data_IF_845341569546
#
_entry.id   IF_845341569546
#
_cell.length_a   1.000
_cell.length_b   1.000
_cell.length_c   1.000
_cell.angle_alpha   90.00
_cell.angle_beta   90.00
_cell.angle_gamma   90.00
#
_symmetry.space_group_name_H-M   'P 1'
#
loop_
_entity.id
_entity.type
_entity.pdbx_description
1 polymer ?
#
# COMPACT_ATOMS: atom_id res chain seq x y z
N UNK A 1 -27.05 -0.94 -30.13
CA UNK A 1 -28.27 -0.72 -29.31
C UNK A 1 -27.95 0.41 -28.26
N UNK A 2 -28.86 1.46 -28.06
CA UNK A 2 -28.56 2.64 -27.64
C UNK A 2 -27.81 3.50 -28.93
N UNK A 3 -28.12 4.55 -29.59
CA UNK A 3 -27.74 4.82 -30.72
C UNK A 3 -26.85 6.26 -30.41
N UNK A 4 -25.95 5.79 -29.37
CA UNK A 4 -24.44 6.93 -28.62
C UNK A 4 -23.29 6.50 -29.81
N UNK A 5 -22.57 7.39 -29.55
CA UNK A 5 -21.27 6.69 -30.43
C UNK A 5 -20.18 5.74 -29.38
N UNK A 6 -19.66 5.02 -30.35
CA UNK A 6 -18.86 4.40 -30.04
C UNK A 6 -17.92 4.07 -28.65
N UNK A 7 -17.60 5.58 -28.59
CA UNK A 7 -16.69 6.42 -27.42
C UNK A 7 -17.28 6.58 -26.23
N UNK A 8 -18.61 6.77 -26.45
CA UNK A 8 -19.34 7.23 -25.06
C UNK A 8 -19.96 6.08 -24.78
N UNK A 9 -20.12 4.97 -25.06
CA UNK A 9 -20.37 3.40 -24.94
C UNK A 9 -19.40 3.09 -24.32
N UNK A 10 -18.51 3.08 -24.25
CA UNK A 10 -17.78 2.34 -23.60
C UNK A 10 -16.99 3.48 -22.12
N UNK A 11 -16.72 4.85 -22.45
CA UNK A 11 -16.67 5.44 -21.16
C UNK A 11 -18.01 5.38 -20.11
N UNK A 12 -18.84 5.24 -20.61
CA UNK A 12 -20.13 4.77 -19.68
C UNK A 12 -19.88 3.41 -19.31
N UNK A 13 -19.89 2.04 -19.97
CA UNK A 13 -19.56 1.09 -19.20
C UNK A 13 -17.98 0.86 -18.37
N UNK A 14 -16.86 1.69 -18.75
CA UNK A 14 -15.67 1.70 -17.66
C UNK A 14 -16.28 2.33 -16.54
N UNK A 15 -17.08 3.76 -16.63
CA UNK A 15 -17.89 4.12 -15.01
C UNK A 15 -18.36 3.06 -14.68
N UNK A 16 -19.47 2.37 -15.33
CA UNK A 16 -20.12 1.10 -14.24
C UNK A 16 -19.35 0.04 -13.68
N UNK A 17 -18.25 0.02 -14.37
CA UNK A 17 -17.24 -0.87 -14.07
C UNK A 17 -16.44 -0.73 -12.62
N UNK A 18 -16.24 0.93 -12.67
CA UNK A 18 -15.45 1.49 -11.61
C UNK A 18 -16.02 1.82 -10.69
N UNK A 19 -17.63 1.87 -10.65
CA UNK A 19 -18.20 2.12 -9.42
C UNK A 19 -19.15 0.62 -9.10
N UNK A 20 -18.77 -0.54 -9.69
CA UNK A 20 -19.14 -2.32 -9.60
C UNK A 20 -18.20 -2.56 -8.51
N UNK A 21 -16.64 -2.30 -9.16
CA UNK A 21 -15.57 -2.27 -8.18
C UNK A 21 -15.39 -1.87 -7.16
N UNK A 22 -15.64 -0.77 -6.58
CA UNK A 22 -16.03 -0.01 -5.50
C UNK A 22 -17.39 -0.08 -4.54
N UNK A 23 -17.85 -0.72 -5.07
CA UNK A 23 -18.85 -1.24 -4.14
C UNK A 23 -18.60 -2.65 -4.08
N UNK A 24 -18.20 -3.37 -4.48
CA UNK A 24 -17.59 -4.42 -4.37
C UNK A 24 -16.52 -5.09 -3.61
N UNK A 25 -16.02 -3.65 -3.26
CA UNK A 25 -14.68 -3.67 -2.22
C UNK A 25 -15.54 -3.20 -1.14
N UNK A 26 -15.97 -2.33 -1.00
CA UNK A 26 -16.49 -1.67 0.22
C UNK A 26 -17.70 -1.92 0.87
N UNK A 27 -18.70 -2.92 -0.06
CA UNK A 27 -20.37 -3.55 0.66
C UNK A 27 -20.36 -4.34 0.74
N UNK A 28 -19.62 -5.23 -0.32
CA UNK A 28 -19.19 -6.90 -0.82
C UNK A 28 -18.61 -7.15 0.56
N UNK A 29 -17.40 -6.37 0.35
CA UNK A 29 -16.23 -6.84 1.11
C UNK A 29 -14.87 -8.01 0.46
N UNK A 30 -15.44 -7.74 -0.51
CA UNK A 30 -14.56 -8.66 -1.61
C UNK A 30 -12.86 -8.53 -1.88
N UNK A 31 -11.96 -9.50 -1.47
CA UNK A 31 -10.39 -9.08 -1.25
C UNK A 31 -10.87 -8.14 -2.50
N UNK A 32 -9.62 -6.93 -2.61
CA UNK A 32 -9.01 -6.30 -3.94
C UNK A 32 -8.80 -7.08 -5.06
N UNK A 33 -8.04 -7.62 -4.66
CA UNK A 33 -7.44 -8.78 -5.58
C UNK A 33 -8.60 -9.33 -6.66
N UNK A 34 -9.29 -10.65 -5.74
CA UNK A 34 -10.58 -10.98 -6.48
C UNK A 34 -11.51 -9.97 -7.21
N UNK A 35 -11.99 -8.41 -6.59
CA UNK A 35 -12.88 -7.89 -7.24
C UNK A 35 -12.12 -7.51 -8.43
N UNK A 36 -10.89 -7.10 -8.43
CA UNK A 36 -10.57 -6.43 -9.76
C UNK A 36 -10.57 -7.32 -11.27
N UNK A 37 -10.42 -8.51 -11.09
CA UNK A 37 -10.17 -9.68 -11.50
C UNK A 37 -11.27 -9.78 -12.13
N UNK A 38 -12.88 -9.78 -11.48
CA UNK A 38 -14.24 -9.76 -11.74
C UNK A 38 -14.16 -8.58 -12.75
N UNK A 39 -13.91 -7.37 -11.93
CA UNK A 39 -13.98 -6.02 -13.02
C UNK A 39 -13.53 -5.95 -13.79
N UNK A 40 -11.65 -6.59 -14.32
CA UNK A 40 -11.71 -6.56 -15.65
C UNK A 40 -12.62 -7.60 -17.13
N UNK A 41 -12.62 -8.61 -16.03
CA UNK A 41 -13.93 -9.77 -17.38
C UNK A 41 -14.72 -8.89 -17.46
N UNK A 42 -15.65 -8.19 -16.64
CA UNK A 42 -16.83 -8.01 -16.50
C UNK A 42 -16.70 -6.50 -18.38
N UNK A 43 -15.73 -5.67 -17.76
CA UNK A 43 -15.55 -4.72 -18.37
C UNK A 43 -14.62 -5.61 -19.79
N UNK A 44 -13.76 -5.89 -19.61
CA UNK A 44 -13.61 -6.74 -21.23
C UNK A 44 -14.95 -7.81 -22.58
N UNK A 45 -15.47 -8.07 -21.46
CA UNK A 45 -16.77 -8.86 -21.73
C UNK A 45 -17.38 -7.84 -22.26
N UNK A 46 -17.95 -6.75 -21.65
CA UNK A 46 -19.04 -5.52 -22.13
C UNK A 46 -18.51 -4.65 -23.17
N UNK A 47 -17.52 -4.75 -23.12
CA UNK A 47 -16.74 -3.94 -24.16
C UNK A 47 -16.55 -4.38 -25.35
N UNK A 48 -16.78 -5.43 -25.33
CA UNK A 48 -17.02 -6.71 -26.87
C UNK A 48 -15.60 -7.12 -27.53
N UNK A 49 -14.61 -7.07 -26.33
CA UNK A 49 -13.67 -7.59 -26.96
C UNK A 49 -13.33 -9.45 -26.96
N UNK A 50 -12.75 -9.88 -27.77
CA UNK A 50 -12.79 -11.67 -27.66
C UNK A 50 -11.72 -12.02 -26.53
N UNK A 51 -12.37 -13.14 -26.03
CA UNK A 51 -11.93 -13.60 -24.55
C UNK A 51 -10.77 -13.86 -24.60
N UNK A 52 -9.70 -14.50 -25.66
CA UNK A 52 -8.25 -14.50 -25.22
C UNK A 52 -7.77 -13.14 -25.59
N UNK A 53 -8.38 -11.93 -25.96
CA UNK A 53 -7.58 -11.33 -26.00
C UNK A 53 -8.18 -10.24 -24.42
N UNK A 54 -8.45 -10.52 -23.30
CA UNK A 54 -9.20 -10.14 -22.60
C UNK A 54 -8.30 -10.69 -21.72
N UNK A 55 -8.28 -11.90 -21.25
CA UNK A 55 -6.60 -12.14 -20.59
C UNK A 55 -5.63 -12.05 -21.09
N UNK A 56 -5.25 -11.46 -22.18
CA UNK A 56 -3.38 -11.15 -22.53
C UNK A 56 -4.01 -9.35 -22.28
N UNK A 57 -4.78 -9.14 -22.62
CA UNK A 57 -4.53 -7.09 -22.00
C UNK A 57 -4.91 -7.25 -20.39
N UNK A 58 -5.37 -8.54 -19.41
CA UNK A 58 -5.49 -8.39 -18.17
C UNK A 58 -4.00 -8.60 -17.71
N UNK A 59 -3.34 -9.77 -18.44
CA UNK A 59 -2.06 -9.86 -18.04
C UNK A 59 -0.65 -9.15 -18.50
N UNK A 60 -0.98 -8.19 -19.77
CA UNK A 60 -0.07 -7.19 -19.67
C UNK A 60 0.07 -6.22 -19.21
N UNK A 61 -1.17 -5.66 -18.60
CA UNK A 61 -1.42 -4.85 -17.56
C UNK A 61 -1.22 -4.83 -16.15
N UNK A 62 -1.35 -6.28 -16.36
CA UNK A 62 -1.33 -6.74 -14.08
C UNK A 62 0.62 -7.14 -14.24
N UNK A 63 1.11 -7.72 -15.28
CA UNK A 63 2.15 -7.91 -15.14
C UNK A 63 3.09 -6.75 -15.85
N UNK A 64 2.75 -5.49 -16.14
CA UNK A 64 3.48 -4.65 -16.10
C UNK A 64 3.77 -3.84 -14.73
N UNK A 65 2.46 -3.75 -14.24
CA UNK A 65 2.63 -3.06 -12.87
C UNK A 65 3.42 -3.94 -11.72
N UNK A 66 3.48 -4.94 -11.83
CA UNK A 66 3.95 -6.70 -11.24
C UNK A 66 5.48 -6.34 -11.40
N UNK A 67 5.88 -6.43 -12.75
CA UNK A 67 7.19 -6.38 -13.30
C UNK A 67 8.55 -4.77 -12.73
N UNK A 68 7.30 -4.01 -12.70
CA UNK A 68 7.90 -2.35 -12.09
C UNK A 68 8.20 -2.09 -10.68
N UNK A 69 7.11 -3.00 -10.00
CA UNK A 69 6.95 -3.17 -8.58
C UNK A 69 7.35 -4.32 -7.84
N UNK A 70 7.20 -5.28 -8.03
CA UNK A 70 7.40 -6.53 -7.93
C UNK A 70 9.37 -6.91 -7.19
N UNK A 71 9.62 -6.31 -8.26
CA UNK A 71 11.32 -6.56 -7.43
C UNK A 71 11.36 -5.75 -6.58
N UNK A 72 10.96 -4.09 -6.55
CA UNK A 72 11.20 -3.46 -5.40
C UNK A 72 10.61 -3.97 -3.97
N UNK A 73 9.06 -3.97 -4.27
CA UNK A 73 8.65 -5.18 -3.54
C UNK A 73 8.83 -6.68 -2.41
N UNK A 74 9.43 -6.86 -3.39
CA UNK A 74 10.50 -8.17 -2.80
C UNK A 74 11.48 -8.20 -2.19
N UNK A 75 12.64 -7.46 -2.90
CA UNK A 75 13.73 -6.67 -1.89
C UNK A 75 13.42 -6.02 -0.98
N UNK A 76 12.07 -4.96 -0.83
CA UNK A 76 11.59 -4.15 0.49
C UNK A 76 11.26 -4.80 1.33
N UNK A 77 10.67 -5.71 1.22
CA UNK A 77 10.14 -6.98 2.04
C UNK A 77 11.32 -7.67 2.76
N UNK A 78 11.81 -8.67 2.18
CA UNK A 78 12.53 -9.17 2.99
C UNK A 78 13.69 -8.44 3.31
N UNK A 79 14.28 -6.93 3.35
CA UNK A 79 15.09 -6.33 4.19
C UNK A 79 14.49 -5.67 5.37
N UNK A 80 12.75 -5.35 4.55
CA UNK A 80 12.23 -4.95 5.80
C UNK A 80 11.95 -6.13 7.16
N UNK A 81 11.26 -7.28 6.86
CA UNK A 81 11.45 -8.38 7.55
C UNK A 81 12.78 -8.66 8.26
N UNK A 82 14.19 -8.56 7.73
CA UNK A 82 15.45 -8.60 8.49
C UNK A 82 15.84 -7.58 9.55
N UNK A 83 15.22 -6.14 8.91
CA UNK A 83 15.16 -5.01 9.79
C UNK A 83 14.49 -5.45 11.18
N UNK A 84 13.52 -5.89 11.07
CA UNK A 84 12.36 -5.96 12.13
C UNK A 84 12.96 -7.18 13.13
N UNK A 85 13.53 -8.33 12.72
CA UNK A 85 13.66 -9.54 13.28
C UNK A 85 15.21 -9.48 13.80
N UNK A 86 15.83 -8.45 13.52
CA UNK A 86 17.17 -8.59 13.85
C UNK A 86 17.20 -7.34 14.68
N UNK A 87 16.27 -6.61 14.76
CA UNK A 87 16.27 -5.28 16.02
C UNK A 87 16.84 -4.08 15.50
N UNK A 88 16.97 -3.99 14.34
CA UNK A 88 18.33 -2.57 13.44
C UNK A 88 16.87 -1.68 13.04
N UNK A 89 15.75 -1.81 13.22
CA UNK A 89 15.14 -0.73 13.19
C UNK A 89 14.58 -0.19 14.84
N UNK A 90 15.27 -0.75 15.49
CA UNK A 90 15.16 -0.46 17.01
C UNK A 90 16.29 0.39 17.04
N UNK A 91 17.67 -0.20 16.96
CA UNK A 91 18.70 0.89 17.10
C UNK A 91 18.73 1.88 15.98
N UNK A 92 17.88 1.84 15.03
CA UNK A 92 17.77 3.13 14.09
C UNK A 92 17.07 4.55 15.16
N UNK A 93 16.28 4.07 15.67
CA UNK A 93 15.21 4.97 16.42
C UNK A 93 16.23 5.34 17.60
N UNK A 94 16.79 4.93 18.44
CA UNK A 94 17.77 4.59 19.41
C UNK A 94 18.73 5.67 19.25
N UNK A 95 18.97 5.62 18.09
CA UNK A 95 20.27 6.53 17.52
C UNK A 95 19.47 7.77 17.44
N UNK A 96 18.88 7.60 16.77
CA UNK A 96 17.85 9.11 16.56
C UNK A 96 17.82 9.88 17.82
N UNK A 97 17.07 9.09 18.39
CA UNK A 97 16.53 9.72 19.73
C UNK A 97 17.88 9.81 20.64
N UNK A 98 19.24 9.56 20.58
CA UNK A 98 20.14 10.01 21.12
C UNK A 98 20.92 11.38 20.26
N UNK A 99 20.65 11.31 19.16
CA UNK A 99 20.85 12.84 18.22
C UNK A 99 20.05 13.83 18.52
N UNK A 100 18.92 13.48 18.81
CA UNK A 100 18.02 14.83 18.98
C UNK A 100 17.65 15.24 20.07
N UNK A 101 18.31 14.14 21.45
CA UNK A 101 17.70 14.53 22.45
C UNK A 101 16.26 14.44 23.05
N UNK A 102 15.74 14.15 24.28
CA UNK A 102 14.67 13.71 24.58
C UNK A 102 13.32 14.62 24.30
N UNK A 103 13.61 15.96 24.49
CA UNK A 103 12.73 17.51 24.06
C UNK A 103 11.98 16.84 22.55
N UNK A 104 12.81 16.32 21.56
CA UNK A 104 12.68 16.58 19.95
C UNK A 104 12.13 15.22 19.51
N UNK A 105 11.85 14.25 20.52
CA UNK A 105 11.71 12.55 20.07
C UNK A 105 10.82 12.50 19.21
N UNK A 106 9.76 13.79 19.10
CA UNK A 106 8.44 13.11 17.97
C UNK A 106 9.19 13.62 16.51
N UNK A 107 10.18 14.41 16.08
CA UNK A 107 11.23 14.92 15.20
C UNK A 107 12.13 13.48 14.70
N UNK A 108 13.08 12.90 15.76
CA UNK A 108 13.72 12.13 15.49
C UNK A 108 12.56 10.48 15.12
N UNK A 109 11.35 10.57 15.61
CA UNK A 109 10.22 9.26 15.55
C UNK A 109 9.70 9.31 13.90
N UNK A 110 9.70 10.48 13.63
CA UNK A 110 8.69 10.82 12.11
C UNK A 110 10.33 10.32 11.07
N UNK A 111 11.51 10.95 11.40
CA UNK A 111 12.62 10.42 10.71
C UNK A 111 12.44 9.09 10.72
N UNK A 112 13.01 8.27 11.17
CA UNK A 112 13.24 6.94 11.68
C UNK A 112 11.60 6.46 10.66
N UNK A 113 10.64 6.81 10.68
CA UNK A 113 9.44 6.34 10.52
C UNK A 113 9.11 6.81 8.87
N UNK A 114 9.74 7.70 8.77
CA UNK A 114 10.28 7.95 6.87
C UNK A 114 11.32 7.03 6.55
N UNK A 115 12.37 7.25 7.28
CA UNK A 115 13.52 6.19 6.71
C UNK A 115 13.26 4.36 6.67
N UNK A 116 12.56 4.36 7.62
CA UNK A 116 11.91 2.89 7.70
C UNK A 116 11.18 2.13 6.78
N UNK A 117 10.24 3.18 6.56
CA UNK A 117 8.76 3.15 5.81
C UNK A 117 9.13 2.73 4.16
N UNK A 118 10.21 3.98 3.55
CA UNK A 118 10.65 3.06 2.61
C UNK A 118 10.65 2.26 1.99
N UNK A 119 11.50 1.15 2.23
CA UNK A 119 12.17 0.07 2.22
C UNK A 119 10.59 -0.61 2.50
N UNK A 120 10.33 -0.22 3.27
CA UNK A 120 8.90 -1.75 4.17
C UNK A 120 7.73 -2.31 3.76
N UNK A 121 7.53 -1.06 2.98
CA UNK A 121 5.82 -0.80 2.54
C UNK A 121 5.33 0.35 3.91
N UNK A 122 4.54 0.98 3.90
CA UNK A 122 4.12 2.08 4.70
C UNK A 122 3.61 0.60 5.76
N UNK A 123 2.15 0.05 5.19
CA UNK A 123 1.78 -1.06 5.97
C UNK A 123 2.68 -1.69 7.14
N UNK A 124 3.89 -2.34 6.37
CA UNK A 124 4.50 -3.76 6.85
C UNK A 124 5.63 -2.62 8.34
N UNK A 125 5.99 -1.57 7.58
CA UNK A 125 6.93 -0.04 8.70
C UNK A 125 5.77 0.23 9.67
N UNK A 126 4.84 0.57 9.44
CA UNK A 126 3.60 0.96 10.33
C UNK A 126 3.89 0.15 12.00
N UNK A 127 3.64 -1.27 11.57
CA UNK A 127 2.96 -2.30 12.86
C UNK A 127 4.93 -2.35 13.43
N UNK A 128 5.91 -2.20 12.64
CA UNK A 128 7.06 -2.30 13.48
C UNK A 128 7.80 -1.24 14.39
N UNK A 129 6.67 -0.02 13.76
CA UNK A 129 7.10 1.09 14.63
C UNK A 129 6.23 1.19 15.32
N UNK A 130 5.21 0.78 15.87
CA UNK A 130 4.15 1.17 17.34
C UNK A 130 4.96 -0.19 18.43
N UNK A 131 5.73 -1.06 18.02
CA UNK A 131 6.50 -1.32 19.32
C UNK A 131 7.24 -0.13 20.01
N UNK A 132 8.24 0.05 18.91
CA UNK A 132 9.43 1.05 19.00
C UNK A 132 8.95 2.56 19.58
N UNK A 133 7.38 2.97 19.43
CA UNK A 133 6.75 3.69 19.79
C UNK A 133 6.64 3.77 21.59
N UNK A 134 6.46 2.51 21.75
CA UNK A 134 5.84 2.19 23.33
C UNK A 134 6.79 2.02 24.05
N UNK A 135 8.32 1.64 23.77
CA UNK A 135 9.53 1.54 24.32
C UNK A 135 9.80 2.94 24.32
N UNK A 136 9.77 3.97 23.39
CA UNK A 136 10.33 5.40 23.53
C UNK A 136 9.61 6.12 24.43
N UNK A 137 8.65 6.00 24.38
CA UNK A 137 7.31 6.46 25.11
C UNK A 137 7.65 6.57 26.46
N UNK A 138 8.04 5.32 27.31
CA UNK A 138 8.18 5.00 28.21
C UNK A 138 9.85 4.98 28.47
N UNK A 139 10.35 5.73 27.59
CA UNK A 139 11.74 5.78 28.16
C UNK A 139 11.86 7.27 28.14
N UNK A 140 11.14 8.06 27.66
CA UNK A 140 11.47 9.40 27.28
C UNK A 140 10.27 10.18 28.15
N UNK A 141 9.47 9.73 28.79
CA UNK A 141 8.40 10.17 29.48
C UNK A 141 7.48 11.20 28.42
N UNK A 142 7.36 10.92 27.45
CA UNK A 142 6.05 11.76 26.30
C UNK A 142 5.25 11.05 26.06
N UNK A 143 4.17 11.34 25.85
CA UNK A 143 3.12 10.85 25.46
C UNK A 143 2.60 10.00 24.53
N UNK A 144 2.50 9.00 24.05
CA UNK A 144 2.42 7.92 23.34
C UNK A 144 2.11 8.48 21.99
N UNK A 145 0.93 9.28 22.29
CA UNK A 145 0.05 9.86 20.90
C UNK A 145 0.80 10.70 20.48
N UNK A 146 1.60 11.62 21.22
CA UNK A 146 2.65 12.97 20.83
C UNK A 146 3.82 12.41 20.13
N UNK A 147 4.23 11.18 20.10
CA UNK A 147 5.26 10.32 19.28
C UNK A 147 4.49 9.78 18.10
N UNK A 148 3.06 8.87 18.14
CA UNK A 148 3.02 8.28 17.11
C UNK A 148 1.32 8.68 16.26
N UNK A 149 1.00 10.08 16.36
CA UNK A 149 0.80 10.75 15.58
C UNK A 149 1.82 11.34 14.04
N UNK A 150 2.69 11.19 14.66
CA UNK A 150 4.37 11.66 13.50
C UNK A 150 4.10 10.22 12.39
N UNK A 151 4.05 9.14 13.31
CA UNK A 151 4.56 7.89 12.33
C UNK A 151 3.15 7.60 11.01
#
# INVERSE_FOLDING_TARGET
MFGMSHETFLLLDAVVTVIGLIVLITKFKFHPFIALIIAALFLGLTSGMPVGTILKAFQDGFGGVLGFVGIILALGTMLGKMMAESGGADQIAQTLIRAFGKDKVQWAMMFAAFLVGIPLFFEIGFVLLIPLVFIVARRTGVSIIKIGIPL
#
